data_IF_681695386286
#
_entry.id   IF_681695386286
#
_cell.length_a   1.000
_cell.length_b   1.000
_cell.length_c   1.000
_cell.angle_alpha   90.00
_cell.angle_beta   90.00
_cell.angle_gamma   90.00
#
_symmetry.space_group_name_H-M   'P 1'
#
loop_
_entity.id
_entity.type
_entity.pdbx_description
1 polymer ?
#
# COMPACT_ATOMS: atom_id res chain seq x y z
N UNK A 1 -17.55 -10.89 18.96
CA UNK A 1 -16.25 -11.50 18.81
C UNK A 1 -14.82 -10.28 19.06
N UNK A 2 -14.13 -10.41 19.67
CA UNK A 2 -13.08 -9.11 20.37
C UNK A 2 -11.88 -10.15 20.05
N UNK A 3 -11.25 -10.62 19.25
CA UNK A 3 -10.22 -11.04 18.65
C UNK A 3 -8.64 -10.25 19.55
N UNK A 4 -7.76 -10.94 19.90
CA UNK A 4 -7.09 -10.29 20.32
C UNK A 4 -6.07 -9.29 19.60
N UNK A 5 -5.62 -8.46 19.68
CA UNK A 5 -4.84 -7.48 18.96
C UNK A 5 -3.80 -7.96 18.52
N UNK A 6 -3.89 -7.76 17.25
CA UNK A 6 -2.58 -8.54 16.14
C UNK A 6 -1.33 -7.80 16.76
N UNK A 7 -0.65 -9.04 16.56
CA UNK A 7 1.06 -9.01 17.25
C UNK A 7 1.74 -7.21 16.84
N UNK A 8 2.70 -6.91 17.53
CA UNK A 8 3.10 -5.42 18.04
C UNK A 8 4.25 -5.56 15.94
N UNK A 9 4.47 -6.59 15.81
CA UNK A 9 4.92 -6.81 14.08
C UNK A 9 4.03 -6.33 13.14
N UNK A 10 2.40 -7.19 13.05
CA UNK A 10 1.54 -6.71 12.29
C UNK A 10 1.83 -5.22 11.93
N UNK A 11 1.21 -4.77 13.20
CA UNK A 11 0.73 -3.32 13.82
C UNK A 11 1.92 -2.38 13.29
N UNK A 12 3.25 -2.44 13.93
CA UNK A 12 4.10 -2.35 13.33
C UNK A 12 4.38 -1.88 11.89
N UNK A 13 4.60 -2.84 11.09
CA UNK A 13 4.30 -3.18 9.58
C UNK A 13 3.45 -2.29 9.14
N UNK A 14 2.26 -2.36 9.27
CA UNK A 14 1.30 -1.73 8.87
C UNK A 14 1.38 0.47 9.29
N UNK A 15 1.61 0.22 10.63
CA UNK A 15 1.83 1.98 10.64
C UNK A 15 2.96 2.21 9.82
N UNK A 16 4.20 1.93 9.75
CA UNK A 16 5.32 2.00 9.09
C UNK A 16 4.54 1.63 7.67
N UNK A 17 4.13 1.49 6.95
CA UNK A 17 3.39 1.37 5.56
C UNK A 17 2.60 2.60 5.40
N UNK A 18 2.14 2.54 6.74
CA UNK A 18 0.70 3.94 6.93
C UNK A 18 2.20 5.31 6.39
N UNK A 19 3.38 5.53 7.29
CA UNK A 19 3.75 6.54 7.52
C UNK A 19 4.58 6.56 6.30
N UNK A 20 4.99 5.57 5.31
CA UNK A 20 5.61 5.84 4.02
C UNK A 20 4.62 6.34 3.04
N UNK A 21 3.33 5.85 3.19
CA UNK A 21 2.51 6.39 2.05
C UNK A 21 1.96 7.57 2.40
N UNK A 22 1.94 7.94 3.77
CA UNK A 22 1.33 9.89 4.05
C UNK A 22 2.52 10.33 3.46
N UNK A 23 4.19 10.11 3.53
CA UNK A 23 4.84 10.68 3.39
C UNK A 23 4.66 11.32 1.77
N UNK A 24 4.82 10.32 0.66
CA UNK A 24 4.54 10.40 -0.57
C UNK A 24 2.61 11.11 -0.86
N UNK A 25 1.65 10.74 -0.32
CA UNK A 25 0.97 11.19 -0.34
C UNK A 25 0.46 12.26 -0.17
N UNK A 26 0.61 12.94 0.83
CA UNK A 26 0.19 14.37 1.00
C UNK A 26 1.23 15.49 0.08
N UNK A 27 2.50 15.67 -0.10
CA UNK A 27 2.91 16.62 -1.12
C UNK A 27 2.27 16.44 -2.19
N UNK A 28 1.80 14.91 -2.92
CA UNK A 28 1.35 15.06 -4.07
C UNK A 28 -0.27 15.26 -4.39
N UNK A 29 -1.04 15.43 -3.45
CA UNK A 29 -2.31 15.82 -3.11
C UNK A 29 -2.32 17.28 -2.93
N UNK A 30 -1.05 18.16 -2.61
CA UNK A 30 -1.22 19.59 -2.15
C UNK A 30 -0.95 20.16 -3.57
N UNK A 31 -0.18 18.99 -4.33
CA UNK A 31 0.84 19.47 -5.89
C UNK A 31 1.10 18.12 -6.36
N UNK A 32 -0.12 17.67 -7.79
CA UNK A 32 0.39 16.65 -8.29
C UNK A 32 1.81 16.59 -8.86
N UNK A 33 2.13 17.55 -9.00
CA UNK A 33 3.56 17.81 -9.81
C UNK A 33 4.82 17.12 -8.67
N UNK A 34 4.48 17.00 -7.34
CA UNK A 34 5.32 16.39 -6.24
C UNK A 34 4.79 14.74 -6.39
N UNK A 35 4.44 14.43 -6.97
CA UNK A 35 4.24 12.53 -7.16
C UNK A 35 5.52 12.40 -7.98
N UNK A 36 5.98 11.17 -7.48
CA UNK A 36 7.54 10.68 -7.42
C UNK A 36 6.80 9.69 -9.14
N UNK A 37 5.82 9.42 -9.24
CA UNK A 37 5.15 8.58 -10.55
C UNK A 37 5.37 10.01 -12.01
N UNK A 38 5.39 11.07 -11.43
CA UNK A 38 4.82 12.24 -12.44
C UNK A 38 6.60 13.00 -12.87
N UNK A 39 7.31 12.64 -12.11
CA UNK A 39 8.07 13.60 -12.00
C UNK A 39 9.35 13.54 -13.73
N UNK A 40 8.83 12.61 -14.64
CA UNK A 40 9.00 12.26 -15.89
C UNK A 40 8.04 12.36 -17.16
N UNK A 41 6.87 13.03 -16.99
CA UNK A 41 5.87 12.97 -17.39
C UNK A 41 5.75 14.72 -17.82
N UNK A 42 6.15 14.85 -19.17
CA UNK A 42 6.16 16.17 -19.81
C UNK A 42 5.00 16.68 -21.21
N UNK A 43 4.33 17.17 -20.93
CA UNK A 43 3.34 17.15 -22.34
C UNK A 43 1.87 16.83 -22.10
N UNK A 44 0.96 16.38 -23.18
CA UNK A 44 -0.20 15.92 -22.88
C UNK A 44 -0.63 14.58 -21.74
N UNK A 45 0.46 14.32 -21.60
CA UNK A 45 1.02 13.19 -20.77
C UNK A 45 0.98 13.74 -18.83
N UNK A 46 1.13 14.69 -18.62
CA UNK A 46 1.06 15.33 -17.36
C UNK A 46 -0.50 15.50 -17.21
N UNK A 47 -1.47 15.69 -17.64
CA UNK A 47 -2.95 15.01 -17.32
C UNK A 47 -3.10 13.91 -16.78
N UNK A 48 -2.51 12.54 -16.93
CA UNK A 48 -2.41 11.58 -16.13
C UNK A 48 -2.01 12.02 -14.72
N UNK A 49 -1.48 13.00 -14.57
CA UNK A 49 -1.57 13.33 -12.88
C UNK A 49 -2.08 12.92 -11.96
N UNK A 50 -3.92 13.54 -12.57
CA UNK A 50 -4.77 13.36 -11.50
C UNK A 50 -5.18 11.77 -11.75
N UNK A 51 -4.92 11.02 -12.52
CA UNK A 51 -4.66 9.57 -12.32
C UNK A 51 -4.05 8.79 -11.00
N UNK A 52 -3.00 9.43 -11.32
CA UNK A 52 -1.66 9.22 -10.48
C UNK A 52 -2.01 9.76 -8.84
N UNK A 53 -2.58 10.80 -8.63
CA UNK A 53 -2.54 11.32 -7.72
C UNK A 53 -4.02 10.69 -6.54
N UNK A 54 -5.19 9.66 -7.90
CA UNK A 54 -5.65 9.44 -7.35
C UNK A 54 -5.68 7.80 -7.03
N UNK A 55 -4.55 7.42 -7.45
CA UNK A 55 -3.72 6.36 -7.00
C UNK A 55 -2.90 6.08 -5.79
N UNK A 56 -2.66 7.08 -5.34
CA UNK A 56 -2.02 7.09 -4.42
C UNK A 56 -3.63 7.10 -3.29
N UNK A 57 -3.93 8.41 -3.42
CA UNK A 57 -5.35 8.76 -2.73
C UNK A 57 -6.10 6.78 -2.13
N UNK A 58 -5.96 6.20 -3.28
CA UNK A 58 -6.69 4.54 -3.16
C UNK A 58 -5.54 3.79 -2.73
N UNK A 59 -4.37 3.99 -2.88
CA UNK A 59 -3.26 2.98 -2.13
C UNK A 59 -3.30 3.62 -0.32
N UNK A 60 -3.51 4.75 0.00
CA UNK A 60 -3.43 5.28 1.32
C UNK A 60 -5.04 4.87 2.51
N UNK A 61 -5.97 4.63 1.00
CA UNK A 61 -7.44 4.10 1.73
C UNK A 61 -7.25 3.10 2.13
N UNK A 62 -6.51 2.22 2.21
CA UNK A 62 -6.20 0.62 2.08
C UNK A 62 -5.45 0.43 2.93
N UNK A 63 -4.46 1.44 2.87
CA UNK A 63 -3.63 1.62 4.30
C UNK A 63 -3.96 1.99 5.58
N UNK A 64 -4.83 2.88 5.78
CA UNK A 64 -5.89 3.14 6.72
C UNK A 64 -7.06 1.95 7.29
N UNK A 65 -7.63 1.34 6.24
CA UNK A 65 -8.66 -0.12 6.15
C UNK A 65 -7.87 -0.88 6.82
N UNK A 66 -6.52 -1.50 6.50
CA UNK A 66 -5.59 -2.31 7.16
C UNK A 66 -5.34 -2.05 8.10
N UNK A 67 -4.78 -0.61 8.97
CA UNK A 67 -4.67 -0.24 10.50
C UNK A 67 -6.04 0.00 10.85
N UNK A 68 -6.97 0.39 10.76
CA UNK A 68 -8.09 0.20 11.13
C UNK A 68 -8.12 -1.63 12.20
N UNK A 69 -8.34 -1.80 11.14
CA UNK A 69 -8.18 -3.48 11.41
C UNK A 69 -7.27 -4.13 12.66
N UNK A 70 -6.05 -3.73 12.37
CA UNK A 70 -4.63 -4.28 13.19
C UNK A 70 -4.85 -3.32 14.53
N UNK A 71 -5.60 -1.96 14.78
CA UNK A 71 -5.60 -1.31 15.59
C UNK A 71 -6.70 -2.17 16.67
N UNK A 72 -7.86 -2.43 16.34
CA UNK A 72 -9.34 -2.73 16.25
C UNK A 72 -9.00 -4.62 16.38
N UNK A 73 -8.21 -5.00 16.33
CA UNK A 73 -7.64 -6.03 16.49
C UNK A 73 -8.51 -7.70 15.65
N UNK A 74 -8.97 -6.83 14.47
CA UNK A 74 -10.21 -7.48 13.44
C UNK A 74 -9.04 -7.74 11.72
N UNK A 75 -9.05 -9.06 11.71
CA UNK A 75 -8.15 -9.58 10.66
C UNK A 75 -8.96 -9.37 9.62
N UNK A 76 -10.00 -9.04 9.16
CA UNK A 76 -10.68 -9.04 7.93
C UNK A 76 -10.39 -7.58 7.02
N UNK A 77 -10.27 -6.42 8.01
CA UNK A 77 -9.76 -5.36 7.33
C UNK A 77 -8.14 -5.39 7.33
N UNK A 78 -7.53 -5.95 8.03
CA UNK A 78 -6.05 -6.00 7.81
C UNK A 78 -5.78 -6.80 6.40
N UNK A 79 -6.32 -8.12 6.19
CA UNK A 79 -6.65 -8.80 5.25
C UNK A 79 -6.79 -7.84 3.49
N UNK A 80 -8.23 -7.70 4.04
CA UNK A 80 -8.70 -6.76 2.96
C UNK A 80 -7.73 -5.65 2.21
N UNK A 81 -7.54 -5.01 3.25
CA UNK A 81 -6.11 -3.62 3.35
C UNK A 81 -4.77 -3.99 2.58
N UNK A 82 -4.36 -4.90 3.29
CA UNK A 82 -3.17 -5.77 3.13
C UNK A 82 -3.29 -6.43 1.69
N UNK A 83 -4.39 -7.03 0.98
CA UNK A 83 -4.35 -7.45 -0.18
C UNK A 83 -4.52 -6.60 -1.57
N UNK A 84 -5.30 -5.25 -1.14
CA UNK A 84 -5.44 -4.68 -1.90
C UNK A 84 -4.11 -3.65 -2.36
N UNK A 85 -3.12 -3.35 -1.17
CA UNK A 85 -1.86 -2.63 -1.67
C UNK A 85 -1.63 -3.70 -2.08
N UNK A 86 -0.94 -5.14 -1.44
CA UNK A 86 0.10 -5.99 -2.27
C UNK A 86 -0.56 -6.33 -4.46
N UNK A 87 -2.06 -6.72 -4.33
CA UNK A 87 -2.31 -6.18 -5.26
C UNK A 87 -1.96 -5.24 -6.39
N UNK A 88 -2.63 -3.64 -6.24
CA UNK A 88 -2.13 -2.50 -6.72
C UNK A 88 -0.66 -2.62 -6.98
N UNK A 89 0.30 -2.79 -6.11
CA UNK A 89 2.02 -1.87 -5.95
C UNK A 89 2.88 -3.47 -7.20
N UNK A 90 2.07 -5.10 -6.78
CA UNK A 90 2.59 -5.45 -7.31
C UNK A 90 1.90 -5.84 -9.13
N UNK A 91 1.18 -5.22 -9.24
CA UNK A 91 0.74 -5.15 -10.30
C UNK A 91 0.94 -3.69 -11.32
N UNK A 92 1.61 -2.37 -10.60
CA UNK A 92 2.15 -1.71 -11.02
C UNK A 92 3.65 -2.45 -11.10
N UNK A 93 4.55 -2.34 -10.69
CA UNK A 93 5.82 -2.74 -10.53
C UNK A 93 6.21 -3.78 -11.88
N UNK A 94 4.95 -4.81 -12.28
CA UNK A 94 4.99 -5.49 -13.02
C UNK A 94 4.60 -4.66 -14.79
N UNK A 95 3.90 -3.96 -14.15
CA UNK A 95 3.58 -2.98 -15.65
C UNK A 95 4.68 -1.78 -16.15
N UNK A 96 5.11 -1.08 -14.94
CA UNK A 96 6.58 -0.44 -14.64
C UNK A 96 7.30 -1.16 -15.52
N UNK A 97 7.93 -2.73 -15.29
CA UNK A 97 9.00 -3.51 -15.42
C UNK A 97 8.20 -3.73 -17.04
N UNK A 98 7.80 -4.16 -17.59
CA UNK A 98 7.05 -4.73 -18.93
C UNK A 98 6.76 -4.04 -19.90
N UNK A 99 6.21 -2.47 -19.33
CA UNK A 99 5.80 -1.63 -20.46
C UNK A 99 6.16 -0.36 -20.37
N UNK A 100 7.38 -0.18 -19.14
CA UNK A 100 8.26 0.74 -19.11
C UNK A 100 9.19 0.78 -18.66
N UNK A 101 10.52 2.02 -18.44
CA UNK A 101 11.74 1.44 -17.72
C UNK A 101 11.95 0.82 -16.53
N UNK A 102 12.56 -0.06 -16.36
CA UNK A 102 12.97 -1.03 -14.74
C UNK A 102 13.85 0.92 -13.99
N UNK A 103 12.73 1.42 -13.37
CA UNK A 103 13.13 2.50 -12.67
C UNK A 103 12.35 2.31 -10.93
N UNK A 104 13.04 3.04 -10.41
CA UNK A 104 12.31 3.57 -9.37
C UNK A 104 11.36 3.22 -8.82
N UNK A 105 10.24 3.77 -9.40
CA UNK A 105 8.43 3.20 -8.98
C UNK A 105 8.59 1.87 -9.41
N UNK A 106 8.91 0.90 -10.09
CA UNK A 106 9.21 -0.80 -10.41
C UNK A 106 9.26 -0.66 -8.83
N UNK A 107 10.53 -0.47 -8.55
CA UNK A 107 11.55 -1.31 -7.33
C UNK A 107 10.42 -0.88 -6.19
N UNK A 108 10.17 0.09 -5.80
CA UNK A 108 9.24 0.69 -4.90
C UNK A 108 7.83 -0.29 -5.01
N UNK A 109 7.45 -0.47 -6.09
CA UNK A 109 6.08 -1.07 -6.43
C UNK A 109 6.46 -2.87 -5.47
N UNK A 110 7.11 -3.19 -6.11
CA UNK A 110 7.77 -4.68 -5.99
C UNK A 110 8.17 -4.98 -4.38
N UNK A 111 8.65 -3.76 -3.66
CA UNK A 111 9.25 -3.71 -1.83
C UNK A 111 7.63 -3.56 -1.55
N UNK A 112 6.90 -2.81 -2.02
CA UNK A 112 5.69 -2.19 -0.96
C UNK A 112 4.54 -4.01 -1.35
N UNK A 113 4.51 -4.45 -2.69
CA UNK A 113 4.00 -5.40 -2.70
C UNK A 113 4.06 -6.34 -1.72
N UNK A 114 5.21 -6.80 -2.06
CA UNK A 114 6.34 -7.95 -0.86
C UNK A 114 5.77 -7.83 0.41
N UNK A 115 5.80 -6.69 0.79
CA UNK A 115 5.97 -5.96 2.46
C UNK A 115 4.43 -6.44 2.83
N UNK A 116 3.01 -6.34 2.30
CA UNK A 116 1.98 -6.60 1.91
C UNK A 116 1.63 -7.67 2.12
N UNK A 117 2.35 -8.74 1.08
CA UNK A 117 1.90 -10.11 0.69
C UNK A 117 2.63 -10.74 2.27
N UNK A 118 3.63 -10.11 2.96
CA UNK A 118 4.21 -10.99 4.39
C UNK A 118 3.09 -10.17 5.22
N UNK A 119 2.79 -9.06 5.37
CA UNK A 119 1.60 -8.22 6.08
C UNK A 119 0.47 -9.77 6.43
N UNK A 120 -0.35 -10.37 5.19
CA UNK A 120 -1.19 -11.38 5.18
C UNK A 120 -0.71 -12.62 5.59
N UNK A 121 0.17 -12.94 5.29
CA UNK A 121 0.96 -14.78 6.11
C UNK A 121 0.92 -14.42 7.22
N UNK A 122 1.75 -13.21 8.07
CA UNK A 122 1.32 -13.27 9.51
C UNK A 122 0.30 -12.74 9.67
N UNK A 123 -0.99 -12.27 9.64
CA UNK A 123 -2.01 -12.13 9.93
C UNK A 123 -3.31 -13.04 9.96
N UNK A 124 -2.61 -14.15 8.72
CA UNK A 124 -3.36 -15.49 8.57
C UNK A 124 -3.26 -16.32 9.47
N UNK A 125 -1.60 -16.34 9.90
CA UNK A 125 -1.23 -17.22 10.71
C UNK A 125 -1.38 -17.10 12.41
N UNK A 126 -1.81 -15.74 12.61
CA UNK A 126 -2.49 -14.87 13.42
C UNK A 126 -3.82 -15.45 14.05
N UNK A 127 -4.44 -15.64 13.04
CA UNK A 127 -5.87 -16.06 12.55
C UNK A 127 -6.21 -17.53 12.69
N UNK A 128 -5.16 -18.26 12.56
CA UNK A 128 -5.31 -19.82 12.54
C UNK A 128 -4.85 -20.04 14.08
N UNK A 129 -3.51 -19.88 14.67
CA UNK A 129 -3.69 -19.82 15.77
C UNK A 129 -4.60 -19.98 16.82
N UNK A 130 -5.27 -18.77 16.90
CA UNK A 130 -6.77 -18.06 17.62
C UNK A 130 -7.73 -18.99 17.17
N UNK A 131 -7.78 -19.90 16.65
CA UNK A 131 -9.15 -20.17 15.98
C UNK A 131 -9.10 -21.97 16.60
N UNK A 132 -7.28 -22.23 16.60
CA UNK A 132 -7.36 -23.59 17.11
C UNK A 132 -7.25 -23.79 18.47
#
# INVERSE_FOLDING_TARGET
>A
MTQRKHGLIVRGLLGLLSVVMLLFTLPAYMDTANNPGLANLTGEVASLGSVAGAFLARQLGLVLIALYGAVKGTTQPVLIGAFGIAFLNLHDAVFLTVFGNFGPGAIAGLILGVLSVVVIVLAWRESARTNS
#
